data_IF_504631066415
#
_entry.id   IF_504631066415
#
_cell.length_a   1.000
_cell.length_b   1.000
_cell.length_c   1.000
_cell.angle_alpha   90.00
_cell.angle_beta   90.00
_cell.angle_gamma   90.00
#
_symmetry.space_group_name_H-M   'P 1'
#
loop_
_entity.id
_entity.type
_entity.pdbx_description
1 polymer ?
#
# COMPACT_ATOMS: atom_id res chain seq x y z
N UNK A 1 7.26 -3.68 -15.32
CA UNK A 1 6.94 -3.31 -13.57
C UNK A 1 6.21 -4.60 -13.23
N UNK A 2 6.19 -4.16 -11.84
CA UNK A 2 5.75 -5.63 -10.65
C UNK A 2 4.39 -5.98 -11.27
N UNK A 3 3.63 -5.02 -11.58
CA UNK A 3 2.05 -5.33 -12.04
C UNK A 3 2.13 -6.14 -13.09
N UNK A 4 2.76 -6.07 -14.11
CA UNK A 4 3.01 -6.44 -15.60
C UNK A 4 3.40 -7.98 -15.10
N UNK A 5 4.09 -8.26 -14.61
CA UNK A 5 5.11 -9.88 -13.86
C UNK A 5 3.48 -10.57 -13.56
N UNK A 6 2.99 -9.66 -12.60
CA UNK A 6 1.57 -10.29 -11.80
C UNK A 6 0.68 -10.80 -12.88
N UNK A 7 0.34 -10.19 -13.59
CA UNK A 7 -0.78 -10.46 -14.88
C UNK A 7 -0.15 -11.38 -15.73
N UNK A 8 1.01 -11.55 -15.78
CA UNK A 8 1.62 -13.05 -16.98
C UNK A 8 1.84 -13.97 -15.77
N UNK A 9 1.53 -13.62 -14.88
CA UNK A 9 1.34 -15.26 -13.73
C UNK A 9 0.31 -15.78 -13.38
N UNK A 10 -0.83 -14.56 -13.53
CA UNK A 10 -2.64 -15.22 -13.71
C UNK A 10 -2.59 -15.59 -14.91
N UNK A 11 -2.29 -14.50 -16.35
CA UNK A 11 -2.35 -15.17 -17.47
C UNK A 11 -2.03 -17.00 -18.00
N UNK A 12 -0.96 -17.29 -17.27
CA UNK A 12 -0.54 -18.38 -17.09
C UNK A 12 -1.36 -19.40 -16.34
N UNK A 13 -1.31 -19.54 -15.05
CA UNK A 13 -2.71 -20.19 -14.01
C UNK A 13 -3.71 -19.76 -15.05
N UNK A 14 -4.23 -19.01 -15.68
CA UNK A 14 -5.49 -19.29 -16.68
C UNK A 14 -5.15 -20.73 -17.46
N UNK A 15 -3.87 -20.46 -18.13
CA UNK A 15 -3.44 -21.39 -19.58
C UNK A 15 -3.28 -22.64 -18.92
N UNK A 16 -3.19 -22.84 -18.06
CA UNK A 16 -3.23 -24.56 -17.41
C UNK A 16 -4.11 -25.31 -17.64
N UNK A 17 -5.49 -24.56 -17.77
CA UNK A 17 -7.08 -25.64 -17.58
C UNK A 17 -6.85 -26.43 -15.86
N UNK A 18 -6.31 -25.74 -14.85
CA UNK A 18 -6.46 -25.29 -13.76
C UNK A 18 -7.68 -25.95 -13.14
N UNK A 19 -7.81 -26.64 -11.84
CA UNK A 19 -9.19 -26.71 -11.04
C UNK A 19 -9.20 -26.05 -10.14
N UNK A 20 -7.88 -25.97 -9.84
CA UNK A 20 -7.96 -25.28 -8.54
C UNK A 20 -6.90 -24.21 -8.41
N UNK A 21 -6.87 -22.69 -8.60
CA UNK A 21 -6.34 -21.47 -8.65
C UNK A 21 -6.10 -20.88 -7.28
N UNK A 22 -4.77 -20.40 -6.78
CA UNK A 22 -4.49 -19.93 -5.82
C UNK A 22 -3.99 -18.26 -6.01
N UNK A 23 -4.70 -17.56 -5.27
CA UNK A 23 -4.59 -16.55 -6.06
C UNK A 23 -3.91 -15.81 -4.45
N UNK A 24 -2.52 -15.33 -4.05
CA UNK A 24 -1.92 -14.72 -2.88
C UNK A 24 -1.37 -13.54 -3.21
N UNK A 25 -1.87 -12.57 -2.42
CA UNK A 25 -2.07 -11.20 -2.71
C UNK A 25 -1.74 -10.54 -3.93
N UNK A 26 -3.12 -10.68 -4.75
CA UNK A 26 -2.77 -10.94 -6.41
C UNK A 26 -2.61 -9.05 -6.72
N UNK A 27 -3.28 -8.28 -5.65
CA UNK A 27 -3.84 -6.83 -6.25
C UNK A 27 -2.63 -6.03 -5.46
N UNK A 28 -1.55 -6.58 -4.65
CA UNK A 28 -0.75 -5.45 -4.12
C UNK A 28 0.32 -4.60 -4.74
N UNK A 29 0.22 -4.68 -6.17
CA UNK A 29 1.00 -3.77 -6.89
C UNK A 29 0.08 -3.22 -8.03
N UNK A 30 -1.47 -3.83 -7.89
CA UNK A 30 -2.41 -3.20 -9.53
C UNK A 30 -3.16 -1.71 -9.19
N UNK A 31 -3.04 -1.30 -10.07
CA UNK A 31 -3.95 0.35 -9.90
C UNK A 31 -5.46 -0.44 -10.16
N UNK A 32 -6.40 0.58 -9.51
CA UNK A 32 -8.09 0.03 -9.14
C UNK A 32 -8.51 -0.85 -10.50
N UNK A 33 -8.03 0.03 -11.70
CA UNK A 33 -8.18 -0.51 -13.12
C UNK A 33 -8.05 -2.11 -13.49
N UNK A 34 -6.92 -2.41 -13.13
CA UNK A 34 -6.10 -3.75 -13.04
C UNK A 34 -6.93 -4.78 -12.21
N UNK A 35 -6.85 -3.75 -10.61
CA UNK A 35 -7.95 -4.91 -9.96
C UNK A 35 -8.94 -5.32 -10.36
N UNK A 36 -9.97 -4.00 -10.86
CA UNK A 36 -11.47 -5.04 -12.01
C UNK A 36 -11.38 -5.76 -12.62
N UNK A 37 -10.16 -5.29 -13.85
CA UNK A 37 -9.88 -6.91 -14.55
C UNK A 37 -9.76 -7.83 -14.23
N UNK A 38 -8.75 -8.36 -12.83
CA UNK A 38 -8.56 -9.65 -12.00
C UNK A 38 -9.82 -10.03 -11.64
N UNK A 39 -10.86 -8.88 -11.26
CA UNK A 39 -11.89 -9.61 -10.38
C UNK A 39 -13.03 -9.89 -11.84
N UNK A 40 -13.21 -9.72 -13.05
CA UNK A 40 -13.84 -10.40 -14.04
C UNK A 40 -12.96 -11.44 -14.49
N UNK A 41 -11.68 -11.45 -14.51
CA UNK A 41 -10.98 -12.82 -14.88
C UNK A 41 -11.28 -14.03 -13.82
N UNK A 42 -11.05 -13.85 -12.38
CA UNK A 42 -11.64 -14.61 -11.16
C UNK A 42 -13.45 -15.32 -11.62
N UNK A 43 -14.10 -14.23 -11.62
CA UNK A 43 -15.64 -14.52 -12.03
C UNK A 43 -15.89 -15.44 -13.14
N UNK A 44 -15.01 -14.88 -14.65
CA UNK A 44 -15.32 -15.71 -15.37
C UNK A 44 -14.44 -17.46 -15.21
N UNK A 45 -13.64 -17.57 -14.48
CA UNK A 45 -13.04 -18.89 -13.97
C UNK A 45 -13.67 -19.46 -13.18
N UNK A 46 -14.54 -18.88 -12.17
CA UNK A 46 -15.59 -19.37 -11.40
C UNK A 46 -16.60 -20.24 -12.17
N UNK A 47 -17.58 -19.47 -13.28
CA UNK A 47 -18.83 -19.71 -13.99
C UNK A 47 -18.10 -21.02 -14.75
N UNK A 48 -16.97 -21.50 -15.09
CA UNK A 48 -16.18 -22.35 -15.73
C UNK A 48 -16.35 -23.52 -14.72
N UNK A 49 -16.30 -23.18 -13.57
CA UNK A 49 -16.24 -24.34 -12.23
C UNK A 49 -14.97 -24.57 -11.59
N UNK A 50 -13.50 -23.26 -12.37
CA UNK A 50 -12.78 -23.63 -11.59
C UNK A 50 -12.73 -22.97 -10.55
N UNK A 51 -12.30 -23.52 -9.21
CA UNK A 51 -12.15 -23.27 -7.20
C UNK A 51 -11.30 -22.44 -7.26
N UNK A 52 -11.30 -21.64 -6.80
CA UNK A 52 -9.71 -20.13 -6.37
C UNK A 52 -9.76 -20.31 -4.81
N UNK A 53 -8.42 -20.11 -4.83
CA UNK A 53 -8.69 -19.53 -3.10
C UNK A 53 -8.02 -18.40 -3.18
N UNK A 54 -8.59 -17.02 -2.54
CA UNK A 54 -8.43 -15.93 -3.01
C UNK A 54 -7.37 -15.52 -1.47
N UNK A 55 -6.31 -15.09 -1.25
CA UNK A 55 -5.53 -14.76 -0.20
C UNK A 55 -5.42 -13.14 0.30
N UNK A 56 -5.79 -12.80 0.89
CA UNK A 56 -5.67 -11.04 0.79
C UNK A 56 -5.81 -10.42 2.35
N UNK A 57 -5.17 -9.09 2.64
CA UNK A 57 -5.67 -8.62 3.73
C UNK A 57 -6.40 -7.36 3.65
N UNK A 58 -7.00 -7.51 2.36
CA UNK A 58 -8.12 -6.26 2.16
C UNK A 58 -9.37 -6.87 2.02
N UNK A 59 -10.33 -5.60 2.85
CA UNK A 59 -11.36 -6.76 3.87
C UNK A 59 -12.34 -6.38 2.47
N UNK A 60 -11.88 -5.36 1.72
CA UNK A 60 -13.23 -4.91 0.65
C UNK A 60 -13.21 -5.70 -0.65
N UNK A 61 -11.74 -6.20 -0.60
CA UNK A 61 -11.67 -7.50 -2.03
C UNK A 61 -12.27 -9.17 -1.85
N UNK A 62 -11.94 -9.33 -0.71
CA UNK A 62 -12.43 -10.52 -0.04
C UNK A 62 -14.14 -10.44 0.04
N UNK A 63 -14.60 -9.66 0.39
CA UNK A 63 -16.31 -9.14 0.62
C UNK A 63 -16.85 -9.38 -0.95
N UNK A 64 -16.15 -8.79 -1.60
CA UNK A 64 -16.48 -8.44 -3.37
C UNK A 64 -16.64 -9.63 -3.71
N UNK A 65 -15.57 -10.76 -3.56
CA UNK A 65 -15.01 -11.71 -4.57
C UNK A 65 -15.43 -13.17 -4.07
N UNK A 66 -15.35 -13.14 -2.72
CA UNK A 66 -15.46 -14.68 -1.89
C UNK A 66 -16.72 -14.90 -1.72
N UNK A 67 -16.93 -16.34 -1.59
CA UNK A 67 -18.43 -16.92 -1.47
C UNK A 67 -18.27 -16.59 0.55
N UNK A 68 -17.09 -17.61 0.71
CA UNK A 68 -16.62 -17.53 2.33
C UNK A 68 -15.39 -17.32 2.65
N UNK A 69 -15.30 -16.73 3.68
CA UNK A 69 -14.14 -16.37 4.45
C UNK A 69 -13.79 -16.93 5.79
N UNK A 70 -12.54 -17.68 5.13
CA UNK A 70 -11.68 -18.49 6.26
C UNK A 70 -11.03 -17.58 7.23
N UNK A 71 -10.55 -17.45 8.19
CA UNK A 71 -9.89 -16.39 9.03
C UNK A 71 -8.96 -17.12 10.02
N UNK A 72 -7.60 -17.19 9.57
CA UNK A 72 -6.29 -17.64 10.26
C UNK A 72 -5.63 -16.45 11.22
N UNK A 73 -5.07 -17.00 12.31
CA UNK A 73 -4.76 -15.99 13.33
C UNK A 73 -3.35 -16.99 13.72
N UNK A 74 -2.39 -16.07 14.23
CA UNK A 74 -1.08 -17.20 14.57
C UNK A 74 -1.04 -18.18 14.26
N UNK A 75 -1.31 -18.64 12.88
CA UNK A 75 -0.71 -19.83 12.21
C UNK A 75 -2.01 -20.95 12.45
N UNK A 76 -3.20 -20.49 13.43
CA UNK A 76 -4.12 -20.95 13.77
C UNK A 76 -6.07 -21.00 13.17
N UNK A 77 -6.62 -22.06 12.70
CA UNK A 77 -7.59 -21.60 11.83
C UNK A 77 -8.31 -21.32 13.34
N UNK A 78 -9.16 -20.13 13.13
CA UNK A 78 -10.42 -19.29 13.61
C UNK A 78 -11.72 -19.92 13.30
N UNK A 79 -12.31 -20.11 12.05
CA UNK A 79 -13.23 -20.61 11.90
C UNK A 79 -13.46 -19.86 9.77
N UNK A 80 -14.57 -20.43 9.67
CA UNK A 80 -15.03 -20.19 8.18
C UNK A 80 -16.35 -19.60 8.01
N UNK A 81 -16.52 -18.42 7.25
CA UNK A 81 -18.00 -18.24 7.41
C UNK A 81 -18.89 -18.16 5.53
N UNK A 82 -19.72 -17.97 5.53
CA UNK A 82 -20.43 -16.94 4.50
C UNK A 82 -19.97 -15.89 4.11
N UNK A 83 -19.40 -14.82 2.75
CA UNK A 83 -18.71 -13.52 3.10
C UNK A 83 -19.81 -12.51 3.25
N UNK A 84 -21.19 -12.89 2.47
CA UNK A 84 -22.49 -12.33 2.58
C UNK A 84 -22.99 -12.09 4.24
N UNK A 85 -22.81 -13.07 5.07
CA UNK A 85 -23.09 -12.90 6.57
C UNK A 85 -22.23 -11.81 7.57
N UNK A 86 -20.56 -11.56 6.89
CA UNK A 86 -20.08 -11.24 7.47
C UNK A 86 -19.68 -9.63 7.14
N UNK A 87 -19.48 -8.70 8.20
CA UNK A 87 -18.86 -7.57 7.93
C UNK A 87 -17.77 -7.11 8.26
N UNK A 88 -17.52 -5.62 7.55
CA UNK A 88 -15.78 -5.71 7.51
C UNK A 88 -15.09 -6.25 9.05
N UNK A 89 -15.70 -5.17 10.04
CA UNK A 89 -15.56 -4.96 11.52
C UNK A 89 -15.29 -6.15 11.89
N UNK A 90 -16.51 -7.21 12.02
CA UNK A 90 -16.42 -8.53 12.14
C UNK A 90 -15.57 -9.36 11.93
N UNK A 91 -15.07 -9.44 10.31
CA UNK A 91 -13.55 -10.05 9.99
C UNK A 91 -12.71 -9.60 10.95
N UNK A 92 -12.20 -8.17 11.35
CA UNK A 92 -11.27 -7.92 11.34
C UNK A 92 -11.15 -8.48 12.76
N UNK A 93 -12.77 -8.43 13.70
CA UNK A 93 -12.18 -8.42 15.26
C UNK A 93 -11.77 -10.07 15.12
N UNK A 94 -12.10 -10.98 14.48
CA UNK A 94 -11.93 -12.30 14.59
C UNK A 94 -10.39 -12.33 13.69
N UNK A 95 -10.14 -11.74 13.30
CA UNK A 95 -8.38 -11.46 12.74
C UNK A 95 -7.50 -11.04 13.84
N UNK A 96 -8.02 -10.02 14.67
CA UNK A 96 -7.32 -9.42 15.64
C UNK A 96 -7.39 -9.88 16.82
N UNK A 97 -8.71 -10.80 17.28
CA UNK A 97 -8.84 -11.75 18.22
C UNK A 97 -9.18 -10.94 19.34
N UNK A 98 -9.54 -9.33 19.25
CA UNK A 98 -10.67 -8.40 20.69
C UNK A 98 -11.45 -7.39 19.30
N UNK A 99 -12.32 -7.10 20.13
CA UNK A 99 -12.87 -5.86 19.01
C UNK A 99 -12.04 -4.43 19.17
N UNK A 100 -11.96 -3.65 17.79
CA UNK A 100 -11.14 -2.55 17.80
C UNK A 100 -12.41 -1.63 18.18
N UNK A 101 -12.24 -1.19 18.94
CA UNK A 101 -13.02 0.33 19.95
C UNK A 101 -12.82 1.31 19.65
N UNK A 102 -11.39 1.42 18.87
CA UNK A 102 -10.69 2.51 18.39
C UNK A 102 -9.55 2.14 17.01
N UNK A 103 -9.79 2.20 16.08
CA UNK A 103 -8.99 2.01 14.78
C UNK A 103 -8.11 2.75 14.71
N UNK A 104 -8.28 4.03 15.05
CA UNK A 104 -7.32 5.31 14.59
C UNK A 104 -7.16 5.66 16.48
N UNK A 105 -6.10 5.43 16.67
CA UNK A 105 -5.29 6.56 18.05
C UNK A 105 -5.98 7.89 18.37
N UNK A 106 -6.43 8.76 19.02
CA UNK A 106 -6.78 10.27 19.40
C UNK A 106 -5.69 10.86 18.96
N UNK A 107 -5.96 11.82 17.93
CA UNK A 107 -5.16 12.75 17.66
C UNK A 107 -4.70 13.09 18.37
N UNK A 108 -3.41 13.59 18.94
CA UNK A 108 -2.52 13.77 20.06
C UNK A 108 -2.70 15.74 19.67
N UNK A 109 -3.15 16.16 20.41
CA UNK A 109 -3.46 17.96 20.36
C UNK A 109 -1.92 18.34 21.00
N UNK A 110 -0.67 17.48 20.57
CA UNK A 110 0.35 18.40 21.23
C UNK A 110 0.81 19.50 20.22
N UNK A 111 0.85 20.86 20.37
CA UNK A 111 0.96 21.74 19.57
C UNK A 111 2.41 21.30 18.80
N UNK A 112 2.37 21.34 17.51
CA UNK A 112 3.62 21.54 16.88
C UNK A 112 4.47 21.96 17.44
N UNK A 113 5.65 21.33 17.33
CA UNK A 113 6.81 22.39 18.02
C UNK A 113 7.92 23.28 17.19
N UNK A 114 8.85 23.33 17.09
CA UNK A 114 10.11 23.44 16.43
C UNK A 114 9.94 22.94 14.73
N UNK A 115 10.29 23.93 13.67
CA UNK A 115 11.16 23.21 12.44
C UNK A 115 12.20 22.54 12.80
N UNK A 116 11.78 20.99 12.81
CA UNK A 116 13.22 20.12 12.46
C UNK A 116 13.66 19.97 11.23
N UNK A 117 12.99 20.22 9.82
CA UNK A 117 13.38 19.85 8.73
C UNK A 117 12.50 20.92 8.38
N UNK A 118 13.29 21.54 7.18
CA UNK A 118 13.04 22.47 5.96
C UNK A 118 13.49 22.02 4.50
N UNK A 119 12.37 21.88 3.55
CA UNK A 119 12.87 21.60 2.25
C UNK A 119 12.30 22.55 1.38
N UNK A 120 13.31 23.13 0.52
CA UNK A 120 12.78 23.93 -0.27
C UNK A 120 13.27 24.13 -1.97
N UNK A 121 12.33 24.28 -2.34
CA UNK A 121 12.46 23.85 -3.93
C UNK A 121 13.22 23.06 -4.58
N UNK A 122 12.70 21.50 -3.89
CA UNK A 122 13.57 20.35 -4.08
C UNK A 122 13.30 19.96 -5.37
N UNK A 123 14.08 19.26 -6.48
CA UNK A 123 13.48 19.21 -7.90
C UNK A 123 14.65 17.86 -7.92
N UNK A 124 14.41 17.06 -8.44
CA UNK A 124 15.04 16.21 -9.17
C UNK A 124 16.29 16.42 -10.34
N UNK A 125 16.76 15.81 -10.83
CA UNK A 125 17.40 16.06 -12.04
C UNK A 125 16.82 14.77 -13.26
N UNK A 126 15.67 14.53 -12.95
CA UNK A 126 14.69 14.00 -14.03
C UNK A 126 13.51 14.81 -14.07
N UNK A 127 13.36 15.37 -15.61
CA UNK A 127 11.93 16.26 -15.70
C UNK A 127 10.59 15.18 -15.13
N UNK A 128 10.72 14.30 -15.46
CA UNK A 128 9.54 13.22 -15.45
C UNK A 128 9.27 12.87 -13.41
N UNK A 129 10.35 13.29 -12.87
CA UNK A 129 10.11 12.84 -11.16
C UNK A 129 9.57 14.50 -10.67
N UNK A 130 9.89 14.26 -9.26
CA UNK A 130 9.45 15.12 -8.20
C UNK A 130 9.87 16.90 -8.92
N UNK A 131 9.68 17.69 -8.58
CA UNK A 131 9.82 19.32 -9.14
C UNK A 131 8.98 20.17 -8.03
N UNK A 132 10.33 21.12 -7.46
CA UNK A 132 9.40 22.23 -6.82
C UNK A 132 9.09 22.39 -5.76
N UNK A 133 9.02 20.87 -5.19
CA UNK A 133 8.91 20.18 -3.95
C UNK A 133 9.26 21.35 -2.07
N UNK A 134 8.35 21.56 -1.85
CA UNK A 134 8.12 22.43 -0.57
C UNK A 134 7.79 22.08 0.22
N UNK A 135 8.06 21.70 1.75
CA UNK A 135 7.25 21.28 3.03
C UNK A 135 8.42 21.41 4.29
N UNK A 136 7.68 21.71 5.36
CA UNK A 136 8.27 21.61 6.93
C UNK A 136 8.04 20.18 7.61
N UNK A 137 8.69 19.83 8.06
CA UNK A 137 8.34 18.87 9.27
C UNK A 137 8.88 19.24 10.96
N UNK A 138 7.97 19.42 11.99
CA UNK A 138 8.12 20.30 12.99
C UNK A 138 8.17 18.85 14.27
N UNK A 139 9.08 19.41 15.33
CA UNK A 139 9.02 18.37 16.55
C UNK A 139 7.70 17.93 16.96
N UNK A 140 7.79 16.54 17.08
CA UNK A 140 6.34 16.01 17.61
C UNK A 140 5.46 15.69 16.38
N UNK A 141 5.59 15.95 15.23
CA UNK A 141 4.94 16.15 13.92
C UNK A 141 4.83 14.99 13.20
N UNK A 142 3.52 14.12 13.02
CA UNK A 142 3.79 13.58 11.71
C UNK A 142 3.24 13.52 10.66
N UNK A 143 4.18 14.12 9.84
CA UNK A 143 3.65 14.77 8.31
C UNK A 143 3.64 13.38 7.20
N UNK A 144 2.09 13.66 6.36
CA UNK A 144 1.84 12.15 5.46
C UNK A 144 2.01 12.84 4.48
N UNK A 145 2.56 12.16 3.44
CA UNK A 145 2.49 12.15 1.91
C UNK A 145 1.64 10.97 0.73
N UNK A 146 0.53 11.61 0.62
CA UNK A 146 -0.14 11.50 -0.11
C UNK A 146 0.13 11.18 -1.57
N UNK A 147 -0.78 9.76 -2.44
CA UNK A 147 -0.58 10.49 -3.42
C UNK A 147 -0.72 8.79 -4.70
N UNK A 148 -1.10 9.22 -5.19
CA UNK A 148 -1.34 7.68 -6.42
C UNK A 148 0.57 6.60 -6.83
N UNK A 149 0.25 5.92 -7.22
CA UNK A 149 1.22 4.73 -7.88
C UNK A 149 1.57 5.95 -9.13
N UNK A 150 3.25 6.04 -9.04
CA UNK A 150 4.05 6.95 -9.85
C UNK A 150 3.97 8.44 -9.43
N UNK A 151 3.06 8.75 -8.09
CA UNK A 151 3.51 9.91 -7.64
C UNK A 151 4.53 10.80 -6.89
N UNK A 152 5.67 9.63 -7.58
CA UNK A 152 7.41 10.39 -7.06
C UNK A 152 7.60 10.33 -5.70
N UNK A 153 6.68 9.63 -4.70
CA UNK A 153 7.21 10.11 -3.41
C UNK A 153 8.21 9.58 -3.18
N UNK A 154 8.86 8.44 -3.29
CA UNK A 154 9.65 7.39 -2.70
C UNK A 154 11.10 8.27 -3.76
N UNK A 155 10.86 8.67 -4.66
CA UNK A 155 12.16 9.33 -5.71
C UNK A 155 12.08 10.86 -4.36
N UNK A 156 11.40 11.24 -4.03
CA UNK A 156 11.57 12.62 -3.58
C UNK A 156 12.46 12.13 -1.71
N UNK A 157 11.65 11.56 -1.14
CA UNK A 157 12.15 11.26 -0.07
C UNK A 157 13.99 10.02 -0.54
N UNK A 158 14.42 9.60 -1.23
CA UNK A 158 15.73 8.95 -1.77
C UNK A 158 16.47 9.99 -2.45
N UNK A 159 15.69 10.87 -2.88
CA UNK A 159 16.32 12.53 -2.96
C UNK A 159 16.77 13.17 -1.78
N UNK A 160 15.75 13.63 -0.34
CA UNK A 160 16.30 14.17 0.78
C UNK A 160 17.39 13.05 1.51
N UNK A 161 17.01 11.81 1.15
CA UNK A 161 18.35 11.12 2.15
C UNK A 161 19.79 10.88 1.46
N UNK A 162 20.18 11.32 -0.06
CA UNK A 162 21.31 11.21 -0.93
C UNK A 162 21.19 10.23 -1.35
N UNK A 163 20.05 9.42 -1.77
CA UNK A 163 20.41 8.19 -2.42
C UNK A 163 20.35 8.55 -3.91
N UNK A 164 19.31 9.62 -4.19
CA UNK A 164 19.36 10.10 -5.33
C UNK A 164 19.71 11.44 -5.79
N UNK A 165 20.22 11.87 -7.16
CA UNK A 165 20.93 12.96 -7.45
C UNK A 165 19.65 13.78 -7.27
N UNK A 166 19.75 15.29 -6.88
CA UNK A 166 19.06 16.63 -6.97
C UNK A 166 19.60 17.40 -7.98
N UNK A 167 18.51 18.28 -9.15
CA UNK A 167 19.35 19.54 -9.74
C UNK A 167 19.01 20.84 -8.67
N UNK A 168 18.12 20.87 -7.91
CA UNK A 168 18.41 22.02 -7.18
C UNK A 168 17.37 21.83 -6.20
N UNK A 169 17.56 22.61 -4.93
CA UNK A 169 16.61 23.08 -3.87
C UNK A 169 17.71 22.57 -2.43
N UNK A 170 17.05 23.33 -1.48
CA UNK A 170 18.10 23.22 0.06
C UNK A 170 17.14 22.21 0.98
N UNK A 171 17.84 22.02 1.68
CA UNK A 171 17.56 21.26 3.01
C UNK A 171 18.27 22.04 4.06
N UNK A 172 17.27 21.84 5.29
CA UNK A 172 17.61 22.65 6.66
C UNK A 172 16.93 21.96 7.71
N UNK A 173 18.55 21.40 8.50
CA UNK A 173 17.65 20.64 9.52
C UNK A 173 18.04 21.34 10.82
N UNK A 174 17.34 21.42 12.04
CA UNK A 174 17.42 22.44 12.85
C UNK A 174 18.04 24.18 12.50
N UNK A 175 17.51 24.85 11.26
CA UNK A 175 17.67 25.95 10.92
C UNK A 175 19.03 26.21 10.26
N UNK A 176 19.89 25.16 10.04
CA UNK A 176 20.99 25.01 9.53
C UNK A 176 21.40 24.12 8.31
N UNK A 177 21.27 24.75 7.28
CA UNK A 177 21.47 24.18 5.49
C UNK A 177 22.28 23.40 5.57
N UNK A 178 22.03 22.16 5.57
CA UNK A 178 22.64 20.92 5.22
C UNK A 178 22.79 20.54 3.46
N UNK A 179 24.21 19.66 3.62
CA UNK A 179 24.24 18.85 1.98
C UNK A 179 24.65 17.22 2.05
N UNK A 180 23.22 16.81 1.70
CA UNK A 180 23.33 15.42 2.43
C UNK A 180 23.49 14.47 0.77
N UNK A 181 24.65 13.68 1.02
CA UNK A 181 25.22 13.10 -0.39
C UNK A 181 24.92 11.75 -0.27
N UNK A 182 24.86 11.55 0.91
CA UNK A 182 24.42 9.99 1.54
C UNK A 182 23.60 9.49 2.61
N UNK A 183 22.94 8.37 2.81
CA UNK A 183 22.29 8.59 4.13
C UNK A 183 22.71 8.37 5.33
N UNK A 184 24.07 8.43 5.26
CA UNK A 184 24.97 8.34 6.59
C UNK A 184 25.66 9.72 6.90
N UNK A 185 25.16 10.92 6.00
CA UNK A 185 25.03 12.58 6.62
C UNK A 185 24.30 12.83 6.89
#
# INVERSE_FOLDING_TARGET
SIAQMQSVEIAKAVSLNARVVILDEPTSSLTDNEVEALFRIVRDLKSRGVSLIYISHKMAEIREICDDITVMRDGGYVGTWPAAEMTTEQIIAKMVGRELTNIYPPKNDTKAGEVLLDVRGYSSIHDRSFQDCSFTLRRGEILGFGGLVGAQRTELMEGIFGIRGVASGEIYIHGKKVNIKHPID
#
